data_IF_897746979976
#
_entry.id   IF_897746979976
#
_cell.length_a   1.000
_cell.length_b   1.000
_cell.length_c   1.000
_cell.angle_alpha   90.00
_cell.angle_beta   90.00
_cell.angle_gamma   90.00
#
_symmetry.space_group_name_H-M   'P 1'
#
loop_
_entity.id
_entity.type
_entity.pdbx_description
1 polymer ?
#
# COMPACT_ATOMS: atom_id res chain seq x y z
N UNK A 1 -12.67 2.37 -13.61
CA UNK A 1 -14.33 2.79 -14.21
C UNK A 1 -14.85 2.00 -13.06
N UNK A 2 -14.95 0.78 -12.74
CA UNK A 2 -15.86 0.01 -11.90
C UNK A 2 -15.64 0.44 -10.43
N UNK A 3 -14.66 0.79 -9.79
CA UNK A 3 -14.30 0.99 -8.60
C UNK A 3 -14.59 2.27 -8.56
N UNK A 4 -14.38 3.33 -9.50
CA UNK A 4 -15.22 4.78 -9.41
C UNK A 4 -16.44 4.75 -9.37
N UNK A 5 -16.81 4.22 -10.30
CA UNK A 5 -18.69 4.09 -10.48
C UNK A 5 -19.20 3.42 -9.12
N UNK A 6 -18.44 2.48 -8.21
CA UNK A 6 -18.85 2.33 -6.71
C UNK A 6 -18.68 3.45 -5.66
N UNK A 7 -18.00 4.03 -6.16
CA UNK A 7 -17.38 5.42 -5.02
C UNK A 7 -19.06 6.21 -4.59
N UNK A 8 -19.48 6.51 -3.03
CA UNK A 8 -20.49 6.94 -2.56
C UNK A 8 -20.47 8.54 -3.08
N UNK A 9 -18.22 9.06 -2.65
CA UNK A 9 -18.55 10.66 -2.81
C UNK A 9 -17.88 10.77 -4.22
N UNK A 10 -18.21 10.34 -5.60
CA UNK A 10 -17.42 10.48 -6.89
C UNK A 10 -16.66 12.34 -6.70
N UNK A 11 -17.52 12.81 -6.14
CA UNK A 11 -17.26 14.37 -6.39
C UNK A 11 -15.93 14.50 -5.83
N UNK A 12 -15.60 13.86 -4.89
CA UNK A 12 -14.28 14.28 -4.10
C UNK A 12 -13.13 13.54 -4.63
N UNK A 13 -13.37 12.72 -5.56
CA UNK A 13 -12.32 12.16 -6.60
C UNK A 13 -11.91 12.91 -7.83
N UNK A 14 -10.56 13.09 -7.59
CA UNK A 14 -9.70 13.43 -8.99
C UNK A 14 -8.97 12.61 -10.06
N UNK A 15 -10.36 12.12 -10.98
CA UNK A 15 -9.96 10.54 -11.38
C UNK A 15 -9.46 11.06 -12.68
N UNK A 16 -8.45 9.63 -13.01
CA UNK A 16 -7.50 9.51 -14.05
C UNK A 16 -6.08 10.72 -13.95
N UNK A 17 -5.74 10.83 -12.82
CA UNK A 17 -4.36 11.91 -12.52
C UNK A 17 -3.40 11.42 -13.68
N UNK A 18 -2.76 11.90 -14.38
CA UNK A 18 -1.45 11.53 -14.85
C UNK A 18 -0.50 12.48 -15.28
N UNK A 19 0.43 11.85 -15.05
CA UNK A 19 2.18 12.66 -15.76
C UNK A 19 2.81 11.76 -16.07
N UNK A 20 3.39 12.19 -17.03
CA UNK A 20 3.79 11.73 -18.40
C UNK A 20 5.46 11.57 -17.96
N UNK A 21 6.33 12.69 -17.31
CA UNK A 21 7.58 12.59 -16.56
C UNK A 21 7.75 12.40 -14.99
N UNK A 22 8.89 11.86 -14.64
CA UNK A 22 9.45 11.31 -13.26
C UNK A 22 9.44 12.26 -12.28
N UNK A 23 10.00 14.04 -13.08
CA UNK A 23 10.02 15.15 -12.37
C UNK A 23 8.30 15.46 -11.89
N UNK A 24 7.29 15.51 -13.11
CA UNK A 24 6.63 16.52 -12.56
C UNK A 24 5.73 15.42 -12.10
N UNK A 25 5.61 14.23 -11.96
CA UNK A 25 4.94 12.97 -11.05
C UNK A 25 5.64 13.09 -9.77
N UNK A 26 7.07 13.61 -9.33
CA UNK A 26 7.65 13.92 -8.31
C UNK A 26 6.70 15.48 -7.67
N UNK A 27 6.58 16.04 -8.59
CA UNK A 27 6.03 17.55 -8.07
C UNK A 27 4.63 17.57 -8.07
N UNK A 28 3.63 16.39 -8.26
CA UNK A 28 2.42 16.17 -8.22
C UNK A 28 2.74 15.36 -6.27
N UNK A 29 3.13 14.37 -6.59
CA UNK A 29 3.20 13.95 -4.98
C UNK A 29 4.01 15.00 -4.06
N UNK A 30 4.69 16.16 -4.46
CA UNK A 30 4.62 17.03 -3.29
C UNK A 30 3.58 17.65 -2.68
N UNK A 31 2.79 17.59 -3.97
CA UNK A 31 1.03 18.31 -3.57
C UNK A 31 0.41 17.52 -2.46
N UNK A 32 0.73 16.55 -2.40
CA UNK A 32 -0.47 15.60 -1.70
C UNK A 32 -0.29 15.54 -0.30
N UNK A 33 -0.94 15.03 0.98
CA UNK A 33 -0.67 15.43 2.08
C UNK A 33 -0.14 13.77 2.24
N UNK A 34 -0.69 12.76 1.99
CA UNK A 34 -0.19 11.71 2.11
C UNK A 34 0.13 10.42 0.53
N UNK A 35 0.18 9.75 0.71
CA UNK A 35 0.39 8.37 -0.15
C UNK A 35 -0.11 7.16 0.73
N UNK A 36 -1.08 6.35 -0.07
CA UNK A 36 -2.20 5.06 -0.06
C UNK A 36 -1.90 4.24 -1.12
N UNK A 37 -0.61 3.24 -1.63
CA UNK A 37 -0.29 2.70 -2.37
C UNK A 37 -0.28 1.34 -2.25
N UNK A 38 -0.39 0.31 -3.03
CA UNK A 38 0.57 -0.75 -3.08
C UNK A 38 2.31 -0.48 -3.09
N UNK A 39 3.21 -2.08 -2.79
CA UNK A 39 4.42 -1.78 -2.96
C UNK A 39 5.01 -0.81 -4.40
N UNK A 40 6.01 -0.39 -4.28
CA UNK A 40 6.73 -0.04 -5.28
C UNK A 40 7.10 1.40 -5.54
N UNK A 41 8.09 1.51 -6.54
CA UNK A 41 8.99 2.62 -6.68
C UNK A 41 8.05 4.15 -6.23
N UNK A 42 6.33 4.38 -6.30
CA UNK A 42 5.85 5.58 -5.95
C UNK A 42 6.20 5.62 -3.91
N UNK A 43 6.25 4.82 -3.57
CA UNK A 43 6.39 4.82 -2.06
C UNK A 43 7.35 5.27 -1.88
N UNK A 44 8.61 4.58 -2.70
CA UNK A 44 9.83 5.29 -2.58
C UNK A 44 9.85 6.71 -2.58
N UNK A 45 9.52 7.38 -3.53
CA UNK A 45 9.64 8.35 -4.30
C UNK A 45 8.90 9.62 -2.80
N UNK A 46 7.54 9.10 -2.34
CA UNK A 46 6.60 9.80 -1.20
C UNK A 46 7.79 9.49 -0.10
N UNK A 47 7.82 8.59 0.35
CA UNK A 47 8.91 8.59 1.28
C UNK A 47 10.17 9.57 1.50
N UNK A 48 11.18 9.64 0.63
CA UNK A 48 12.07 10.69 -0.17
C UNK A 48 11.64 12.32 0.23
N UNK A 49 10.46 12.41 0.03
CA UNK A 49 9.42 13.72 0.10
C UNK A 49 8.90 13.87 1.20
N UNK A 50 9.47 13.38 2.66
CA UNK A 50 8.65 13.16 3.98
C UNK A 50 7.38 12.90 4.10
N UNK A 51 6.49 12.57 2.91
CA UNK A 51 5.03 12.24 2.52
C UNK A 51 4.57 11.23 3.82
N UNK A 52 3.84 11.60 4.59
CA UNK A 52 3.36 10.02 5.10
C UNK A 52 2.92 9.19 4.06
N UNK A 53 3.49 7.84 4.50
CA UNK A 53 2.59 6.30 3.53
C UNK A 53 2.11 5.35 3.87
N UNK A 54 1.08 5.30 3.61
CA UNK A 54 0.81 3.70 3.79
C UNK A 54 0.43 2.68 2.71
N UNK A 55 1.79 1.93 2.69
CA UNK A 55 1.76 0.53 2.15
C UNK A 55 1.01 -0.52 1.77
N UNK A 56 0.21 -0.97 1.24
CA UNK A 56 -0.58 -2.46 0.79
C UNK A 56 0.79 -3.69 0.37
N UNK A 57 1.11 -4.25 0.94
CA UNK A 57 2.47 -4.81 0.75
C UNK A 57 1.55 -6.36 -0.26
N UNK A 58 1.78 -6.97 -1.14
CA UNK A 58 1.32 -7.99 -1.37
C UNK A 58 1.93 -9.37 -1.06
N UNK A 59 1.21 -10.71 -0.67
CA UNK A 59 1.42 -11.59 0.38
C UNK A 59 3.18 -12.54 -0.57
N UNK A 60 3.39 -12.02 -1.85
CA UNK A 60 3.80 -12.42 -2.31
C UNK A 60 5.66 -11.96 -1.86
N UNK A 61 5.23 -10.41 -1.52
CA UNK A 61 7.03 -9.60 -1.54
C UNK A 61 6.92 -9.77 0.24
N UNK A 62 8.64 -10.24 0.03
CA UNK A 62 9.19 -10.49 1.51
C UNK A 62 9.36 -8.57 2.08
N UNK A 63 8.33 -8.69 3.19
CA UNK A 63 8.32 -6.93 3.37
C UNK A 63 9.24 -6.65 3.72
N UNK A 64 10.37 -7.54 4.64
CA UNK A 64 11.83 -6.59 5.02
C UNK A 64 12.52 -6.12 4.30
N UNK A 65 12.55 -6.42 2.42
CA UNK A 65 12.99 -6.22 2.06
C UNK A 65 12.47 -4.95 0.96
N UNK A 66 11.33 -4.02 1.22
CA UNK A 66 10.84 -3.54 1.03
C UNK A 66 10.72 -2.15 1.77
N UNK A 67 10.46 -2.34 3.28
CA UNK A 67 9.94 -1.74 4.17
C UNK A 67 10.98 -0.98 4.64
N UNK A 68 11.70 -0.40 3.60
CA UNK A 68 12.71 0.70 4.36
C UNK A 68 11.59 2.16 4.48
N UNK A 69 12.76 2.44 5.82
CA UNK A 69 11.90 3.95 6.48
C UNK A 69 10.74 3.71 6.95
N UNK A 70 10.25 2.09 7.84
CA UNK A 70 8.69 1.99 8.37
C UNK A 70 9.42 2.29 9.73
N UNK A 71 8.57 3.13 10.20
CA UNK A 71 8.57 3.54 11.41
C UNK A 71 7.25 3.43 12.27
N UNK A 72 6.39 3.02 11.86
CA UNK A 72 4.65 2.27 12.28
C UNK A 72 4.30 3.79 12.55
N UNK A 73 4.45 5.42 12.09
CA UNK A 73 3.88 6.64 12.33
C UNK A 73 4.08 7.32 11.19
N UNK A 74 4.66 7.66 10.42
CA UNK A 74 4.54 8.16 9.20
C UNK A 74 4.85 7.55 7.94
N UNK A 75 5.14 6.22 8.31
CA UNK A 75 5.80 5.16 7.02
C UNK A 75 5.38 3.72 8.41
N UNK A 76 4.07 3.72 7.52
CA UNK A 76 3.44 2.39 7.85
C UNK A 76 2.97 1.27 6.34
N UNK A 77 2.40 0.31 7.23
CA UNK A 77 1.67 -0.85 5.77
C UNK A 77 1.30 -2.13 6.46
N UNK A 78 0.86 -2.92 5.68
CA UNK A 78 -0.17 -4.20 6.05
C UNK A 78 0.32 -4.94 4.92
N UNK A 79 0.87 -5.89 5.43
CA UNK A 79 1.20 -7.39 4.95
C UNK A 79 0.36 -8.72 5.53
N UNK A 80 -0.15 -9.33 5.15
CA UNK A 80 -0.94 -10.77 5.78
C UNK A 80 0.14 -11.19 6.78
N UNK A 81 0.97 -11.21 6.75
CA UNK A 81 1.98 -12.06 7.73
C UNK A 81 1.73 -11.11 8.92
N UNK A 82 1.82 -9.87 8.54
CA UNK A 82 1.31 -9.19 10.01
C UNK A 82 0.51 -9.79 10.82
N UNK A 83 -0.44 -10.35 10.84
CA UNK A 83 -1.95 -10.86 11.22
C UNK A 83 -1.65 -12.68 11.17
N UNK A 84 -1.14 -13.14 10.58
CA UNK A 84 -0.73 -14.49 10.09
C UNK A 84 0.86 -14.75 10.12
N UNK A 85 1.21 -14.60 11.27
CA UNK A 85 3.08 -14.77 10.92
C UNK A 85 3.26 -16.46 10.41
N UNK A 86 2.74 -17.35 10.89
CA UNK A 86 2.52 -18.82 10.56
C UNK A 86 2.21 -19.27 9.17
N UNK A 87 1.62 -18.60 8.73
CA UNK A 87 0.78 -18.78 7.36
C UNK A 87 1.91 -19.18 6.39
N UNK A 88 2.97 -18.73 5.98
CA UNK A 88 4.10 -19.28 5.21
C UNK A 88 5.13 -18.34 5.15
N UNK A 89 6.54 -19.02 4.93
CA UNK A 89 7.38 -18.82 5.69
C UNK A 89 8.08 -17.73 4.01
N UNK A 90 9.35 -17.44 4.48
CA UNK A 90 10.22 -16.86 3.06
C UNK A 90 10.88 -17.85 2.68
N UNK A 91 10.34 -18.89 2.73
CA UNK A 91 10.91 -20.30 1.87
C UNK A 91 10.67 -20.31 0.68
N UNK A 92 11.84 -21.03 -0.05
CA UNK A 92 11.40 -21.16 -1.34
C UNK A 92 10.53 -22.16 -1.79
N UNK A 93 10.04 -22.82 -1.25
CA UNK A 93 8.67 -23.94 -1.22
C UNK A 93 7.20 -22.60 -1.00
N UNK A 94 7.09 -21.83 0.17
CA UNK A 94 6.18 -21.63 0.58
C UNK A 94 6.02 -19.72 -0.88
N UNK A 95 6.83 -19.95 -1.21
CA UNK A 95 7.17 -18.75 -2.25
C UNK A 95 6.31 -19.51 -2.98
N UNK A 96 7.03 -20.53 -3.59
CA UNK A 96 6.11 -21.38 -5.06
C UNK A 96 4.89 -21.82 -4.73
N UNK A 97 4.45 -21.50 -3.36
CA UNK A 97 2.92 -22.46 -3.30
C UNK A 97 2.01 -20.48 -3.52
N UNK A 98 2.62 -19.82 -3.32
CA UNK A 98 2.04 -18.47 -3.18
C UNK A 98 1.95 -18.24 -4.84
N UNK A 99 2.92 -18.52 -5.68
CA UNK A 99 3.26 -18.31 -6.99
C UNK A 99 2.24 -19.12 -8.17
N UNK A 100 1.92 -20.11 -7.44
CA UNK A 100 1.03 -21.23 -8.00
C UNK A 100 -0.66 -20.90 -7.57
N UNK A 101 -0.81 -20.30 -6.65
CA UNK A 101 -1.95 -19.97 -5.91
C UNK A 101 -2.39 -18.82 -5.35
N UNK A 102 -1.81 -17.52 -6.26
CA UNK A 102 -2.00 -16.12 -5.82
C UNK A 102 -3.36 -15.45 -5.13
N UNK A 103 -4.30 -15.98 -5.83
CA UNK A 103 -5.49 -15.82 -5.18
C UNK A 103 -6.43 -16.13 -3.79
N UNK A 104 -5.52 -17.61 -3.55
CA UNK A 104 -5.62 -17.86 -2.22
C UNK A 104 -5.02 -16.61 -1.15
N UNK A 105 -4.29 -16.35 -1.38
CA UNK A 105 -3.18 -15.23 -0.32
C UNK A 105 -3.82 -14.16 -0.61
N UNK A 106 -4.34 -13.13 -1.26
CA UNK A 106 -4.84 -12.31 -1.87
C UNK A 106 -5.98 -12.23 -1.26
N UNK A 107 -7.04 -13.19 -1.51
CA UNK A 107 -8.42 -13.24 -0.79
C UNK A 107 -8.24 -13.08 0.71
N UNK A 108 -7.22 -13.13 1.18
CA UNK A 108 -7.04 -13.14 2.88
C UNK A 108 -6.19 -11.70 3.23
N UNK A 109 -6.21 -11.25 2.39
CA UNK A 109 -5.85 -9.72 2.75
C UNK A 109 -7.45 -9.05 2.41
N UNK A 110 -8.19 -9.21 2.91
CA UNK A 110 -9.19 -8.28 2.92
C UNK A 110 -9.34 -6.70 3.67
N UNK A 111 -10.35 -6.16 2.95
CA UNK A 111 -10.68 -4.98 2.95
C UNK A 111 -10.36 -4.62 4.22
N UNK A 112 -11.24 -5.16 5.46
CA UNK A 112 -11.58 -5.13 6.86
C UNK A 112 -9.97 -5.09 7.52
N UNK A 113 -9.23 -6.19 7.09
CA UNK A 113 -8.09 -6.20 7.82
C UNK A 113 -6.99 -5.00 7.31
N UNK A 114 -6.75 -4.58 5.77
CA UNK A 114 -6.50 -3.00 5.77
C UNK A 114 -7.07 -1.76 6.29
N UNK A 115 -8.60 -1.77 6.17
CA UNK A 115 -9.13 -0.88 7.18
C UNK A 115 -8.53 -0.20 8.35
N UNK A 116 -8.64 -1.31 9.44
CA UNK A 116 -8.19 -1.89 10.67
C UNK A 116 -6.72 -1.22 10.43
N UNK A 117 -5.95 -1.23 10.06
CA UNK A 117 -4.40 -0.40 9.99
C UNK A 117 -4.52 0.67 9.64
N UNK A 118 -5.21 0.97 8.17
CA UNK A 118 -5.57 2.48 7.97
C UNK A 118 -6.14 3.53 8.02
N UNK A 119 -7.03 3.06 9.34
CA UNK A 119 -7.86 3.84 9.97
C UNK A 119 -7.36 4.60 10.56
N UNK A 120 -6.62 4.42 11.85
CA UNK A 120 -6.08 4.82 12.74
C UNK A 120 -4.40 6.26 12.16
N UNK A 121 -4.26 5.48 10.52
CA UNK A 121 -3.27 6.16 10.26
C UNK A 121 -4.04 7.46 9.79
N UNK A 122 -4.83 7.55 8.95
CA UNK A 122 -5.57 8.39 8.22
C UNK A 122 -6.19 9.23 9.26
N UNK A 123 -6.66 9.04 10.62
CA UNK A 123 -7.15 10.13 11.80
C UNK A 123 -5.74 10.96 12.12
N UNK A 124 -4.41 10.17 12.25
CA UNK A 124 -3.14 10.89 12.50
C UNK A 124 -2.90 11.73 11.68
N UNK A 125 -2.98 11.70 10.10
CA UNK A 125 -2.46 12.45 9.16
C UNK A 125 -3.57 13.58 8.51
N UNK A 126 -4.83 13.25 8.33
CA UNK A 126 -5.85 13.78 7.94
C UNK A 126 -6.77 14.32 9.21
N UNK A 127 -6.15 16.21 9.10
CA UNK A 127 -7.27 16.68 10.01
C UNK A 127 -8.33 17.45 9.20
#
# INVERSE_FOLDING_TARGET
>A
TKIYNACKHQDAIIFDVYEASIRGFIALMNQCQLLIANEGGIVHIAKALDKPTFTIFSPYVIKSHWASFEDGQLHTSVHLLDQNPDLFSTSREDRKKIEENPSFFYEQLTPELILEKLSPFLRHHIQ
#
